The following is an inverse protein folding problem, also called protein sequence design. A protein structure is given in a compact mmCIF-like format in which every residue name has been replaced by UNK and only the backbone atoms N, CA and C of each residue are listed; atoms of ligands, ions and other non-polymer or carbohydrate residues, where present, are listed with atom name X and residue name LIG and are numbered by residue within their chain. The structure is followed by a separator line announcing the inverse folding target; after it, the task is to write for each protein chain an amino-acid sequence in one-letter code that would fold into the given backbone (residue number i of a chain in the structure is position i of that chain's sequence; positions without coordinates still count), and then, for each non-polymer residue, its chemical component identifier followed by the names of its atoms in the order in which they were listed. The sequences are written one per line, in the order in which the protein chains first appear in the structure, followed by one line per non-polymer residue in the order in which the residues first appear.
data_IF_780877405419
#
_entry.id   IF_780877405419
#
_cell.length_a   1.000
_cell.length_b   1.000
_cell.length_c   1.000
_cell.angle_alpha   90.00
_cell.angle_beta   90.00
_cell.angle_gamma   90.00
#
_symmetry.space_group_name_H-M   'P 1'
#
loop_
_entity.id
_entity.type
_entity.pdbx_description
1 polymer ?
#
# COMPACT_ATOMS: atom_id res chain seq x y z
N UNK A 1 -41.92 -29.83 84.27
CA UNK A 1 -41.46 -29.38 85.79
C UNK A 1 -40.28 -28.77 84.73
N UNK A 2 -40.74 -27.14 85.05
CA UNK A 2 -40.03 -26.06 85.92
C UNK A 2 -39.02 -25.41 84.94
N UNK A 3 -39.48 -23.94 84.80
CA UNK A 3 -38.69 -22.71 85.51
C UNK A 3 -38.12 -22.09 84.76
N UNK A 4 -38.09 -21.37 84.17
CA UNK A 4 -37.72 -19.77 84.59
C UNK A 4 -35.94 -19.39 84.70
N UNK A 5 -35.71 -18.32 84.19
CA UNK A 5 -35.94 -16.93 84.20
C UNK A 5 -34.60 -15.86 83.90
N UNK A 6 -35.82 -14.92 82.39
CA UNK A 6 -35.87 -13.71 82.42
C UNK A 6 -33.84 -12.77 83.25
N UNK A 7 -33.62 -12.12 82.58
CA UNK A 7 -33.27 -10.23 82.84
C UNK A 7 -32.79 -9.75 82.04
N UNK A 8 -32.40 -9.04 80.98
CA UNK A 8 -32.85 -7.62 81.12
C UNK A 8 -31.31 -7.03 80.95
N UNK A 9 -31.03 -6.52 79.68
CA UNK A 9 -30.70 -5.13 79.85
C UNK A 9 -29.59 -4.37 79.96
N UNK A 10 -28.79 -4.33 78.72
CA UNK A 10 -28.30 -2.75 78.58
C UNK A 10 -27.80 -2.37 77.59
N UNK A 11 -27.84 -1.14 76.60
CA UNK A 11 -27.92 -0.05 75.90
C UNK A 11 -25.97 0.09 76.35
N UNK A 12 -25.27 0.35 74.80
CA UNK A 12 -24.91 1.51 74.81
C UNK A 12 -23.43 1.39 73.71
N UNK A 13 -23.60 2.24 72.81
CA UNK A 13 -22.99 2.52 72.15
C UNK A 13 -22.40 2.59 70.91
N UNK A 14 -23.42 2.96 69.12
CA UNK A 14 -23.27 2.91 68.29
C UNK A 14 -22.12 4.10 68.25
N UNK A 15 -20.46 3.90 67.71
CA UNK A 15 -19.86 4.60 66.97
C UNK A 15 -19.82 4.14 65.77
N UNK A 16 -20.61 5.49 64.58
CA UNK A 16 -20.22 5.22 63.54
C UNK A 16 -18.85 5.98 62.74
N UNK A 17 -18.43 4.62 62.17
CA UNK A 17 -16.91 4.72 61.65
C UNK A 17 -17.61 4.56 59.92
N UNK A 18 -17.61 6.31 59.87
CA UNK A 18 -18.04 6.57 58.13
C UNK A 18 -16.49 6.05 57.32
N UNK A 19 -16.83 4.89 57.20
CA UNK A 19 -15.65 4.50 56.11
C UNK A 19 -15.49 5.58 54.43
N UNK A 20 -14.96 5.99 54.21
CA UNK A 20 -15.52 6.75 52.80
C UNK A 20 -14.37 5.62 52.19
N UNK A 21 -15.64 4.36 51.27
CA UNK A 21 -14.77 3.75 50.06
C UNK A 21 -14.12 4.55 49.18
N UNK A 22 -12.95 4.87 49.41
CA UNK A 22 -12.48 5.56 47.79
C UNK A 22 -12.67 4.40 46.56
N UNK A 23 -13.09 4.18 45.77
CA UNK A 23 -13.06 4.16 44.55
C UNK A 23 -12.10 4.36 43.80
N UNK A 24 -10.91 4.04 43.41
CA UNK A 24 -9.77 4.39 42.56
C UNK A 24 -10.21 3.62 41.13
N UNK A 25 -11.20 4.45 40.46
CA UNK A 25 -11.30 4.18 39.05
C UNK A 25 -9.84 4.18 38.56
N UNK A 26 -9.26 3.31 38.32
CA UNK A 26 -7.86 2.42 37.11
C UNK A 26 -8.55 3.14 35.83
N UNK A 27 -8.33 3.95 35.40
CA UNK A 27 -8.47 4.45 34.09
C UNK A 27 -7.71 3.80 33.24
N UNK A 28 -7.83 2.66 32.21
CA UNK A 28 -6.85 1.95 31.61
C UNK A 28 -7.00 2.75 30.42
N UNK A 29 -5.93 3.69 30.27
CA UNK A 29 -5.73 4.39 28.72
C UNK A 29 -5.31 3.17 28.18
N UNK A 30 -6.11 2.29 27.47
CA UNK A 30 -5.71 1.47 26.33
C UNK A 30 -5.68 2.81 25.22
N UNK A 31 -3.91 2.32 24.42
CA UNK A 31 -3.75 3.35 23.22
C UNK A 31 -4.70 3.27 22.35
N UNK A 32 -5.44 4.11 21.79
CA UNK A 32 -6.11 3.74 20.78
C UNK A 32 -5.18 3.62 19.70
N UNK A 33 -5.22 2.19 19.03
CA UNK A 33 -4.47 1.93 17.88
C UNK A 33 -5.43 2.49 16.61
N UNK A 34 -4.69 3.58 16.05
CA UNK A 34 -5.22 4.68 14.94
C UNK A 34 -4.83 3.52 13.81
N UNK A 35 -5.73 2.89 13.37
CA UNK A 35 -5.50 1.85 12.07
C UNK A 35 -5.01 3.13 11.14
N UNK A 36 -4.05 3.18 10.99
CA UNK A 36 -2.97 3.83 9.69
C UNK A 36 -3.49 3.42 8.74
N UNK A 37 -4.47 2.17 8.20
CA UNK A 37 -4.84 1.31 7.21
C UNK A 37 -5.28 2.26 5.76
N UNK A 38 -4.35 3.46 5.13
CA UNK A 38 -5.09 4.07 4.12
C UNK A 38 -3.45 4.63 3.37
N UNK A 39 -3.51 3.50 2.69
CA UNK A 39 -3.16 3.59 1.35
C UNK A 39 -3.05 2.39 0.35
N UNK A 40 -2.83 2.83 -0.84
CA UNK A 40 -4.00 1.99 -1.98
C UNK A 40 -4.12 0.68 -1.82
N UNK A 41 -4.19 1.08 -0.59
CA UNK A 41 -5.01 0.77 0.42
C UNK A 41 -3.52 -0.39 0.58
N UNK A 42 -3.20 -1.02 1.45
CA UNK A 42 -2.12 -2.24 1.63
C UNK A 42 -3.33 -3.28 1.67
N UNK A 43 -4.93 -3.71 1.34
CA UNK A 43 -5.79 -4.23 0.71
C UNK A 43 -5.29 -4.64 -0.94
N UNK A 44 -4.79 -3.57 -2.27
CA UNK A 44 -4.70 -3.09 -3.11
C UNK A 44 -3.38 -3.97 -3.76
N UNK A 45 -2.26 -3.66 -2.86
CA UNK A 45 -0.92 -4.22 -2.94
C UNK A 45 -0.51 -5.69 -2.50
N UNK A 46 -1.88 -6.07 -0.82
CA UNK A 46 -1.87 -7.42 -1.29
C UNK A 46 -2.65 -8.35 -2.54
N UNK A 47 -3.65 -7.84 -2.86
CA UNK A 47 -4.10 -8.55 -3.69
C UNK A 47 -3.71 -8.86 -5.31
N UNK A 48 -2.63 -7.36 -5.78
CA UNK A 48 -2.14 -7.60 -6.69
C UNK A 48 -0.58 -8.86 -6.51
N UNK A 49 -0.22 -8.85 -5.48
CA UNK A 49 1.50 -9.43 -5.48
C UNK A 49 0.50 -11.23 -5.08
N UNK A 50 -0.52 -11.34 -4.50
CA UNK A 50 -1.69 -12.67 -4.21
C UNK A 50 -1.86 -13.00 -5.34
N UNK A 51 -2.56 -12.41 -6.56
CA UNK A 51 -2.91 -12.92 -7.84
C UNK A 51 -1.76 -13.00 -8.50
N UNK A 52 -0.66 -11.99 -9.29
CA UNK A 52 0.65 -12.22 -9.80
C UNK A 52 1.53 -13.44 -9.68
N UNK A 53 0.82 -14.28 -8.20
CA UNK A 53 1.24 -15.60 -7.90
C UNK A 53 0.79 -16.69 -8.85
N UNK A 54 -0.55 -16.51 -9.73
CA UNK A 54 -1.48 -17.33 -10.21
C UNK A 54 -0.55 -17.27 -11.88
N UNK A 55 -0.35 -16.46 -12.24
CA UNK A 55 0.33 -15.86 -13.81
C UNK A 55 1.71 -17.01 -14.32
N UNK A 56 2.07 -17.06 -12.94
CA UNK A 56 3.43 -18.00 -13.09
C UNK A 56 3.67 -19.36 -13.77
N UNK A 57 4.87 -19.66 -14.41
CA UNK A 57 4.87 -20.73 -14.88
C UNK A 57 5.12 -22.16 -13.75
N UNK A 58 5.22 -23.14 -14.30
CA UNK A 58 5.22 -24.33 -13.29
C UNK A 58 6.86 -24.40 -12.52
N UNK A 59 7.48 -23.97 -13.36
CA UNK A 59 8.78 -23.83 -12.54
C UNK A 59 9.11 -23.08 -11.39
N UNK A 60 8.40 -21.93 -11.31
CA UNK A 60 8.28 -20.90 -10.37
C UNK A 60 6.96 -21.03 -9.49
N UNK A 61 5.98 -21.30 -9.87
CA UNK A 61 4.52 -21.27 -9.44
C UNK A 61 4.79 -22.36 -7.96
N UNK A 62 5.49 -23.49 -7.98
CA UNK A 62 5.59 -24.31 -6.72
C UNK A 62 6.09 -23.11 -5.46
N UNK A 63 7.43 -22.37 -5.59
CA UNK A 63 7.80 -21.89 -4.73
C UNK A 63 7.25 -20.77 -4.46
N UNK A 64 6.26 -20.26 -5.19
CA UNK A 64 5.53 -18.72 -5.14
C UNK A 64 4.37 -19.09 -4.00
N UNK A 65 3.90 -19.76 -5.40
CA UNK A 65 3.04 -20.69 -4.14
C UNK A 65 2.53 -20.91 -2.54
N UNK A 66 3.73 -21.62 -2.05
CA UNK A 66 4.36 -22.07 -1.22
C UNK A 66 4.21 -21.11 -0.03
N UNK A 67 5.08 -19.49 -0.61
CA UNK A 67 5.38 -18.36 0.29
C UNK A 67 4.12 -17.40 -0.01
N UNK A 68 3.14 -17.23 -0.44
CA UNK A 68 1.87 -16.85 -0.98
C UNK A 68 1.84 -15.82 0.59
N UNK A 69 1.50 -16.41 1.05
CA UNK A 69 1.31 -15.62 2.70
C UNK A 69 2.25 -14.63 2.82
N UNK A 70 3.72 -14.58 2.92
CA UNK A 70 4.55 -13.79 2.58
C UNK A 70 4.59 -12.53 1.73
N UNK A 71 4.54 -13.26 0.45
CA UNK A 71 4.37 -12.09 -0.53
C UNK A 71 3.26 -11.36 -0.28
N UNK A 72 2.12 -11.87 0.24
CA UNK A 72 0.65 -10.50 -0.38
C UNK A 72 1.00 -10.08 1.20
N UNK A 73 1.43 -10.34 2.22
CA UNK A 73 1.52 -9.48 3.94
C UNK A 73 2.90 -8.36 3.64
N UNK A 74 3.92 -8.80 3.17
CA UNK A 74 4.69 -8.14 3.00
C UNK A 74 4.75 -7.26 1.81
N UNK A 75 3.99 -7.37 0.38
CA UNK A 75 3.46 -6.10 -0.66
C UNK A 75 3.32 -4.70 0.06
N UNK A 76 3.09 -4.68 1.23
CA UNK A 76 2.80 -2.82 1.65
C UNK A 76 4.23 -2.88 2.82
N UNK A 77 5.45 -3.24 2.54
CA UNK A 77 6.61 -3.22 3.31
C UNK A 77 6.98 -1.96 2.91
N UNK A 78 7.15 -1.60 1.57
CA UNK A 78 7.81 -0.46 0.75
C UNK A 78 7.00 1.15 1.56
N UNK A 79 5.70 0.73 1.59
CA UNK A 79 4.78 1.66 2.33
C UNK A 79 5.02 2.02 4.14
N UNK A 80 5.51 0.72 4.53
CA UNK A 80 5.64 1.04 5.88
C UNK A 80 7.06 1.63 6.21
N UNK A 81 7.97 1.47 5.26
CA UNK A 81 9.47 2.21 4.94
C UNK A 81 9.57 3.62 4.54
N UNK A 82 9.40 3.70 4.15
CA UNK A 82 8.69 5.82 3.98
C UNK A 82 8.33 6.39 4.55
N UNK A 83 7.75 5.70 5.83
CA UNK A 83 7.88 6.98 7.19
C UNK A 83 8.86 6.23 8.21
N UNK A 84 9.53 5.33 7.60
CA UNK A 84 10.97 5.08 8.59
C UNK A 84 12.55 5.18 8.07
N UNK A 85 12.39 5.65 6.68
CA UNK A 85 13.67 5.60 5.89
C UNK A 85 13.82 6.52 4.98
N UNK A 86 14.92 7.15 5.43
CA UNK A 86 15.18 8.30 4.01
C UNK A 86 15.44 7.30 2.66
N UNK A 87 14.95 8.02 1.50
CA UNK A 87 15.06 8.08 0.40
C UNK A 87 14.39 6.55 -0.36
N UNK A 88 13.16 6.22 0.67
CA UNK A 88 12.03 5.45 0.24
C UNK A 88 11.33 6.07 -0.62
N UNK A 89 10.58 7.39 0.01
CA UNK A 89 9.28 7.98 0.06
C UNK A 89 9.26 8.40 -1.93
N UNK A 90 10.85 8.64 -2.51
CA UNK A 90 10.97 9.03 -3.93
C UNK A 90 10.91 8.03 -4.87
N UNK A 91 10.88 6.68 -4.56
CA UNK A 91 10.79 5.31 -5.20
C UNK A 91 9.45 5.03 -5.71
N UNK A 92 8.25 5.97 -4.41
CA UNK A 92 6.94 5.65 -5.22
C UNK A 92 5.85 6.27 -6.23
N UNK A 93 6.63 7.33 -6.67
CA UNK A 93 6.13 8.05 -7.56
C UNK A 93 6.85 8.59 -8.49
N UNK A 94 6.72 9.48 -9.53
CA UNK A 94 7.16 10.76 -10.41
C UNK A 94 6.32 11.78 -10.96
N UNK A 95 6.73 12.87 -10.53
CA UNK A 95 6.37 13.81 -10.42
C UNK A 95 6.54 14.48 -11.90
N UNK A 96 5.41 13.90 -13.11
CA UNK A 96 5.59 14.20 -14.31
C UNK A 96 5.81 15.69 -15.25
N UNK A 97 4.70 16.14 -14.13
CA UNK A 97 4.52 17.63 -14.04
C UNK A 97 5.64 18.68 -13.93
N UNK A 98 6.44 18.31 -13.21
CA UNK A 98 7.32 19.18 -12.88
C UNK A 98 8.95 19.15 -13.82
N UNK A 99 8.66 18.48 -15.13
CA UNK A 99 9.82 18.62 -15.88
C UNK A 99 9.27 19.36 -17.33
N UNK A 100 7.88 19.17 -17.84
CA UNK A 100 7.56 19.51 -19.30
C UNK A 100 6.62 20.77 -18.97
N UNK A 101 6.64 21.72 -19.73
CA UNK A 101 5.31 23.04 -20.02
C UNK A 101 4.39 22.23 -20.49
N UNK A 102 3.20 23.42 -20.88
CA UNK A 102 1.97 23.08 -21.10
C UNK A 102 2.21 23.39 -22.57
N UNK A 103 2.01 21.81 -23.31
CA UNK A 103 1.41 21.36 -24.83
C UNK A 103 2.86 20.50 -24.82
N UNK A 104 3.99 20.10 -24.24
CA UNK A 104 4.87 19.67 -24.65
C UNK A 104 4.78 18.02 -24.12
N UNK A 105 5.12 16.64 -24.65
CA UNK A 105 4.94 15.39 -24.18
C UNK A 105 6.20 15.24 -23.02
N UNK A 106 6.12 14.75 -22.24
CA UNK A 106 7.12 14.34 -21.04
C UNK A 106 7.48 13.05 -21.68
N UNK A 107 7.21 12.70 -22.44
CA UNK A 107 8.07 11.31 -22.67
C UNK A 107 8.42 11.34 -23.72
N UNK A 108 8.62 12.10 -24.27
CA UNK A 108 9.49 12.70 -25.48
C UNK A 108 11.08 13.36 -24.61
N UNK A 109 10.68 14.15 -23.43
CA UNK A 109 11.51 15.07 -23.02
C UNK A 109 12.22 14.73 -22.28
N UNK A 110 12.18 13.25 -21.23
CA UNK A 110 12.54 13.16 -20.10
C UNK A 110 13.20 11.73 -20.33
N UNK A 111 14.83 11.76 -20.39
CA UNK A 111 15.56 10.49 -20.63
C UNK A 111 15.03 9.41 -19.90
N UNK A 112 14.85 7.94 -20.69
CA UNK A 112 14.60 7.02 -20.26
C UNK A 112 16.17 6.54 -18.90
N UNK A 113 16.77 6.50 -19.63
CA UNK A 113 18.01 6.40 -18.98
C UNK A 113 18.37 6.90 -17.85
N UNK A 114 19.22 6.40 -16.80
CA UNK A 114 18.96 6.94 -15.33
C UNK A 114 20.51 7.70 -15.87
N UNK A 115 21.41 7.17 -16.02
CA UNK A 115 22.15 8.63 -16.32
C UNK A 115 22.07 10.20 -17.17
N UNK A 116 21.32 9.57 -18.37
CA UNK A 116 21.00 10.46 -19.19
C UNK A 116 20.11 11.75 -18.58
N UNK A 117 19.48 11.20 -17.99
CA UNK A 117 18.53 11.89 -16.67
C UNK A 117 18.90 12.71 -15.87
N UNK A 118 20.13 12.15 -15.13
CA UNK A 118 21.23 12.72 -14.27
C UNK A 118 21.92 13.96 -14.56
N UNK A 119 21.93 13.69 -16.13
CA UNK A 119 23.33 14.48 -16.79
C UNK A 119 22.36 16.12 -17.09
N UNK A 120 20.99 15.91 -17.43
CA UNK A 120 20.02 16.74 -17.42
C UNK A 120 19.07 17.51 -16.78
N UNK A 121 19.10 16.83 -15.63
CA UNK A 121 18.03 17.42 -14.25
C UNK A 121 18.89 17.26 -13.08
N UNK A 122 19.97 16.99 -13.16
CA UNK A 122 21.00 15.98 -11.15
C UNK A 122 19.96 15.43 -10.87
N UNK A 123 20.87 14.35 -10.30
CA UNK A 123 19.80 13.67 -9.27
C UNK A 123 19.43 13.92 -8.04
N UNK A 124 19.54 15.45 -7.32
CA UNK A 124 19.20 15.60 -6.25
C UNK A 124 17.65 16.36 -7.23
N UNK A 125 17.46 16.44 -8.16
CA UNK A 125 16.01 17.21 -8.98
C UNK A 125 15.17 15.86 -9.09
N UNK A 126 15.94 14.92 -9.48
CA UNK A 126 15.24 13.54 -9.62
C UNK A 126 14.47 13.11 -8.57
N UNK A 127 15.88 12.99 -7.90
CA UNK A 127 15.03 12.35 -6.25
C UNK A 127 14.13 12.94 -5.35
N UNK A 128 13.72 14.48 -5.67
CA UNK A 128 13.24 15.58 -4.98
C UNK A 128 11.57 15.17 -5.69
N UNK A 129 11.72 14.67 -7.47
CA UNK A 129 10.27 14.58 -8.10
C UNK A 129 9.94 13.14 -7.86
N UNK A 130 10.97 11.78 -7.34
CA UNK A 130 10.38 10.69 -7.81
C UNK A 130 11.08 10.04 -9.12
N UNK A 131 11.13 8.71 -8.87
CA UNK A 131 12.23 8.34 -9.19
C UNK A 131 11.55 6.47 -9.66
N UNK A 132 10.40 6.20 -9.49
CA UNK A 132 9.97 5.09 -9.42
C UNK A 132 10.14 3.86 -11.13
N UNK A 133 10.43 4.68 -12.10
CA UNK A 133 10.83 3.82 -13.38
C UNK A 133 11.95 3.27 -13.65
N UNK A 134 12.82 3.96 -12.95
CA UNK A 134 14.37 3.57 -12.84
C UNK A 134 14.36 2.80 -11.41
N UNK A 135 13.43 2.99 -10.30
CA UNK A 135 13.87 1.99 -9.07
C UNK A 135 13.15 0.90 -9.57
N UNK A 136 11.86 0.55 -10.16
CA UNK A 136 11.18 -0.74 -10.31
C UNK A 136 12.82 -1.63 -11.66
N UNK A 137 13.48 -1.06 -12.35
CA UNK A 137 14.56 -1.46 -12.82
C UNK A 137 15.83 -1.82 -12.03
N UNK A 138 15.89 -1.10 -11.01
CA UNK A 138 17.12 -1.42 -9.60
C UNK A 138 16.41 -2.58 -8.64
N UNK A 139 14.96 -2.84 -8.77
CA UNK A 139 14.79 -3.89 -7.89
C UNK A 139 14.60 -5.01 -8.38
N UNK A 140 14.50 -5.03 -9.98
CA UNK A 140 14.30 -6.42 -11.14
C UNK A 140 15.98 -6.84 -10.75
N UNK A 141 16.95 -6.18 -11.19
CA UNK A 141 17.96 -6.61 -11.01
C UNK A 141 18.80 -7.08 -9.56
N UNK A 142 18.40 -6.47 -8.41
CA UNK A 142 18.41 -6.90 -7.26
C UNK A 142 17.41 -8.59 -7.18
N UNK A 143 16.42 -8.55 -7.29
CA UNK A 143 15.39 -10.16 -7.55
C UNK A 143 16.49 -10.77 -8.35
N UNK A 144 17.33 -10.34 -9.47
CA UNK A 144 17.69 -11.36 -10.75
C UNK A 144 19.00 -11.97 -9.77
N UNK A 145 19.37 -10.94 -9.13
CA UNK A 145 21.10 -11.60 -7.89
C UNK A 145 20.51 -12.18 -7.30
N UNK A 146 19.11 -12.02 -6.60
CA UNK A 146 18.37 -12.85 -5.19
C UNK A 146 18.66 -14.47 -5.54
N UNK A 147 17.67 -14.91 -7.20
CA UNK A 147 17.40 -15.83 -7.80
C UNK A 147 19.13 -16.50 -8.10
N UNK A 148 19.91 -15.51 -8.41
CA UNK A 148 21.12 -16.34 -8.74
C UNK A 148 22.00 -16.77 -7.44
N UNK A 149 21.97 -15.49 -6.37
CA UNK A 149 22.37 -16.73 -5.12
C UNK A 149 21.58 -17.81 -4.21
N UNK A 150 20.14 -17.83 -5.22
CA UNK A 150 19.25 -19.02 -4.38
C UNK A 150 18.83 -18.44 -3.12
N UNK A 151 18.97 -17.91 -2.71
CA UNK A 151 18.72 -16.64 -1.35
C UNK A 151 17.08 -16.87 -1.18
N UNK A 152 16.65 -17.41 -0.44
CA UNK A 152 15.03 -17.81 -0.21
C UNK A 152 14.48 -16.11 0.46
N UNK A 153 15.03 -15.43 1.51
CA UNK A 153 14.64 -14.44 1.63
C UNK A 153 15.07 -13.02 1.56
N UNK A 154 16.19 -13.26 0.75
CA UNK A 154 16.27 -11.86 -0.71
C UNK A 154 15.01 -11.95 -1.98
N UNK A 155 14.72 -13.38 -1.97
CA UNK A 155 13.99 -13.68 -3.05
C UNK A 155 12.45 -13.31 -3.11
N UNK A 156 12.06 -13.71 -1.43
CA UNK A 156 10.82 -12.87 -0.89
C UNK A 156 10.77 -11.57 -1.06
N UNK A 157 11.66 -11.29 -0.43
CA UNK A 157 11.87 -10.08 0.02
C UNK A 157 11.69 -8.77 -1.03
N UNK A 158 12.64 -8.70 -2.55
CA UNK A 158 12.68 -8.26 -3.31
C UNK A 158 11.31 -8.77 -4.54
N UNK A 159 10.50 -10.06 -4.04
CA UNK A 159 9.69 -10.11 -4.90
C UNK A 159 8.84 -9.11 -4.66
N UNK A 160 8.59 -9.12 -2.93
CA UNK A 160 7.14 -8.27 -2.50
C UNK A 160 7.43 -7.11 -2.75
N UNK A 161 8.71 -6.43 -2.61
CA UNK A 161 9.17 -4.64 -2.81
C UNK A 161 8.87 -4.54 -4.18
N UNK A 162 9.34 -5.24 -5.29
CA UNK A 162 8.91 -5.04 -6.64
C UNK A 162 7.78 -4.74 -7.10
N UNK A 163 6.79 -6.03 -6.15
CA UNK A 163 5.32 -5.87 -6.67
C UNK A 163 4.70 -4.95 -6.10
N UNK A 164 4.47 -3.65 -5.05
CA UNK A 164 4.54 -2.90 -4.63
C UNK A 164 4.58 -1.66 -5.94
N UNK A 165 6.11 -1.60 -6.04
CA UNK A 165 6.43 -0.37 -7.19
C UNK A 165 5.47 -0.34 -8.19
N UNK A 166 5.69 -1.75 -8.91
CA UNK A 166 5.26 -1.86 -10.28
C UNK A 166 3.11 -1.37 -9.63
N UNK A 167 2.76 -2.03 -8.63
CA UNK A 167 1.56 -1.65 -8.02
C UNK A 167 1.37 0.27 -8.48
N UNK A 168 2.13 0.82 -7.63
CA UNK A 168 2.37 2.54 -8.19
C UNK A 168 2.38 2.46 -8.84
N UNK A 169 3.08 2.26 -9.98
CA UNK A 169 3.36 2.54 -11.11
C UNK A 169 1.68 2.67 -12.13
N UNK A 170 1.00 2.01 -11.63
CA UNK A 170 -0.37 1.63 -12.18
C UNK A 170 -1.38 2.64 -11.58
N UNK A 171 -1.04 3.54 -10.83
CA UNK A 171 -1.45 4.67 -10.27
C UNK A 171 -1.78 6.10 -11.53
N UNK A 172 -2.45 5.93 -11.35
CA UNK A 172 -2.78 8.03 -11.98
C UNK A 172 -1.79 9.20 -11.28
N UNK A 173 -2.46 8.69 -10.03
CA UNK A 173 -1.50 9.95 -8.90
C UNK A 173 -0.65 9.76 -8.60
N UNK A 174 0.08 8.82 -8.71
CA UNK A 174 1.75 8.72 -8.77
C UNK A 174 2.49 9.08 -9.93
N UNK A 175 1.84 10.13 -10.50
CA UNK A 175 2.59 10.75 -11.87
C UNK A 175 2.49 11.99 -11.94
N UNK A 176 2.01 12.67 -10.78
CA UNK A 176 1.88 14.38 -10.67
C UNK A 176 1.77 14.90 -9.16
N UNK A 177 2.71 15.89 -9.15
CA UNK A 177 2.49 16.46 -7.85
C UNK A 177 1.10 16.96 -7.27
N UNK A 178 0.66 16.59 -7.80
CA UNK A 178 -1.09 17.21 -7.38
C UNK A 178 -1.86 15.30 -7.06
N UNK A 179 -0.83 15.07 -6.88
CA UNK A 179 -1.57 13.31 -6.26
C UNK A 179 -2.67 13.23 -5.18
N UNK A 180 -2.62 14.56 -4.26
CA UNK A 180 -4.04 14.54 -3.34
C UNK A 180 -4.72 15.10 -4.16
N UNK A 181 -4.79 16.15 -5.06
CA UNK A 181 -5.72 16.97 -5.51
C UNK A 181 -5.79 18.55 -4.66
N UNK A 182 -4.57 18.48 -3.90
CA UNK A 182 -4.22 19.47 -3.42
C UNK A 182 -3.94 20.61 -4.02
N UNK A 183 -3.42 20.79 -5.44
CA UNK A 183 -3.78 21.72 -6.45
C UNK A 183 -4.99 22.44 -7.07
N UNK A 184 -5.99 21.17 -6.74
CA UNK A 184 -6.88 21.19 -7.81
C UNK A 184 -8.43 21.21 -6.54
N UNK A 185 -8.31 21.18 -5.56
CA UNK A 185 -9.34 21.97 -4.25
C UNK A 185 -10.12 20.13 -3.86
N UNK A 186 -9.17 18.91 -4.68
CA UNK A 186 -9.85 17.74 -4.54
C UNK A 186 -9.47 16.85 -3.48
N UNK A 187 -8.97 17.33 -2.62
CA UNK A 187 -7.69 16.98 -1.29
C UNK A 187 -8.62 15.29 -1.17
N UNK A 188 -7.79 14.81 -0.89
CA UNK A 188 -8.26 12.66 -0.27
C UNK A 188 -8.85 12.35 -1.38
N UNK A 189 -9.04 12.78 -3.05
CA UNK A 189 -8.75 11.87 -4.05
C UNK A 189 -7.82 10.31 -4.31
N UNK A 190 -7.12 10.68 -3.80
CA UNK A 190 -5.72 9.45 -3.91
C UNK A 190 -6.14 8.84 -3.32
N UNK A 191 -6.44 8.81 -1.83
CA UNK A 191 -7.53 7.74 -0.80
C UNK A 191 -8.78 7.16 -1.67
N UNK A 192 -9.00 8.01 -1.80
CA UNK A 192 -10.70 8.14 -2.81
C UNK A 192 -10.43 6.58 -3.71
N UNK A 193 -9.43 7.19 -5.08
CA UNK A 193 -8.88 5.95 -6.05
C UNK A 193 -8.42 4.87 -5.52
N UNK A 194 -7.53 5.07 -5.12
CA UNK A 194 -6.71 3.31 -4.83
C UNK A 194 -6.86 2.84 -3.76
N UNK A 195 -7.61 3.61 -2.67
CA UNK A 195 -8.31 2.54 -1.44
C UNK A 195 -9.60 2.17 -1.24
N UNK A 196 -10.40 3.64 -1.27
CA UNK A 196 -11.88 3.17 -1.39
C UNK A 196 -12.89 2.30 -2.23
N UNK A 197 -12.24 3.03 -4.08
CA UNK A 197 -12.67 2.18 -4.44
C UNK A 197 -11.98 0.80 -5.43
N UNK A 198 -10.65 0.31 -4.53
CA UNK A 198 -10.56 -0.64 -4.06
C UNK A 198 -11.05 -1.64 -2.98
N UNK A 199 -11.90 -1.02 -2.23
CA UNK A 199 -12.14 -2.05 -1.31
C UNK A 199 -13.63 -2.25 -1.29
N UNK A 200 -14.00 -1.70 -1.77
CA UNK A 200 -15.72 -1.61 -2.54
C UNK A 200 -16.04 -2.40 -3.43
N UNK A 201 -14.78 -2.26 -4.11
CA UNK A 201 -15.05 -3.49 -5.52
C UNK A 201 -13.99 -4.10 -6.46
N UNK A 202 -13.14 -4.63 -5.85
CA UNK A 202 -12.08 -5.42 -6.26
C UNK A 202 -12.47 -6.80 -6.31
N UNK A 203 -13.62 -7.33 -5.12
CA UNK A 203 -14.06 -8.35 -5.19
C UNK A 203 -14.67 -9.07 -6.58
N UNK A 204 -15.29 -7.97 -7.37
CA UNK A 204 -16.12 -7.89 -8.12
C UNK A 204 -15.16 -8.10 -9.83
N UNK A 205 -13.77 -7.89 -9.53
CA UNK A 205 -12.97 -7.74 -10.81
C UNK A 205 -13.03 -9.54 -11.53
N UNK A 206 -12.62 -9.02 -12.59
CA UNK A 206 -11.84 -9.97 -12.94
C UNK A 206 -10.92 -10.15 -13.62
N UNK A 207 -9.88 -11.32 -12.55
CA UNK A 207 -8.99 -11.19 -12.49
C UNK A 207 -8.12 -12.14 -13.56
N UNK A 208 -8.35 -12.64 -14.52
CA UNK A 208 -8.07 -13.34 -15.54
C UNK A 208 -7.36 -12.69 -16.35
N UNK A 209 -6.06 -12.54 -16.00
CA UNK A 209 -4.51 -11.65 -16.91
C UNK A 209 -4.61 -12.15 -17.57
N UNK A 210 -3.86 -13.83 -17.70
CA UNK A 210 -3.67 -14.39 -18.43
C UNK A 210 -2.03 -15.05 -17.84
N UNK A 211 -0.76 -15.47 -18.17
CA UNK A 211 0.35 -15.85 -17.92
C UNK A 211 1.53 -14.96 -18.45
N UNK A 212 2.55 -14.95 -16.82
CA UNK A 212 3.20 -14.20 -17.09
C UNK A 212 4.20 -14.23 -18.71
N UNK A 213 4.76 -13.45 -19.28
CA UNK A 213 5.67 -13.43 -20.23
C UNK A 213 7.04 -12.25 -19.98
N UNK A 214 8.24 -13.36 -20.51
CA UNK A 214 9.59 -12.15 -20.52
C UNK A 214 9.70 -11.19 -21.25
N UNK A 215 10.09 -9.87 -20.20
CA UNK A 215 10.15 -8.62 -21.10
C UNK A 215 11.15 -8.13 -21.11
N UNK A 216 11.45 -7.90 -22.44
CA UNK A 216 12.85 -7.76 -23.38
C UNK A 216 13.30 -6.67 -22.43
N UNK A 217 12.61 -5.24 -22.29
CA UNK A 217 13.17 -3.86 -21.84
C UNK A 217 12.35 -3.44 -20.60
N UNK A 218 13.23 -4.26 -19.50
CA UNK A 218 12.46 -3.85 -17.90
C UNK A 218 11.88 -2.25 -17.86
N UNK A 219 13.05 -1.81 -18.16
CA UNK A 219 13.22 -0.09 -17.85
C UNK A 219 11.95 0.58 -19.06
N UNK A 220 11.82 0.03 -20.38
CA UNK A 220 10.77 0.49 -20.95
C UNK A 220 9.10 -0.04 -20.41
N UNK A 221 9.44 -0.76 -20.09
CA UNK A 221 8.23 -1.56 -19.46
C UNK A 221 7.70 -0.81 -18.35
N UNK A 222 8.47 -0.57 -16.98
CA UNK A 222 8.33 0.68 -16.13
C UNK A 222 7.71 1.68 -16.85
N UNK A 223 8.70 2.51 -17.53
CA UNK A 223 8.42 3.94 -18.44
C UNK A 223 6.76 3.62 -18.49
N UNK A 224 6.40 2.40 -19.88
CA UNK A 224 4.75 2.41 -20.38
C UNK A 224 3.92 2.25 -19.33
N UNK A 225 4.20 1.71 -18.17
CA UNK A 225 2.89 1.50 -17.44
C UNK A 225 2.67 3.24 -16.13
N UNK A 226 3.62 3.81 -16.21
CA UNK A 226 3.83 5.38 -15.65
C UNK A 226 2.89 5.95 -16.72
N UNK A 227 3.31 5.88 -18.04
CA UNK A 227 2.92 6.74 -19.19
C UNK A 227 1.43 6.23 -19.66
N UNK A 228 1.19 5.05 -19.59
CA UNK A 228 -0.70 5.12 -19.48
C UNK A 228 -1.20 5.54 -17.78
N UNK A 229 -0.74 5.30 -17.11
CA UNK A 229 -1.07 5.68 -15.67
C UNK A 229 -1.17 7.44 -15.71
N UNK A 230 -0.19 8.36 -16.19
CA UNK A 230 -0.17 9.52 -16.20
C UNK A 230 -1.26 9.79 -17.57
N UNK A 231 -1.70 9.41 -18.59
CA UNK A 231 -2.53 9.50 -19.58
C UNK A 231 -4.44 9.49 -18.80
N UNK A 232 -4.37 8.75 -18.06
CA UNK A 232 -5.51 8.23 -17.72
C UNK A 232 -5.72 9.81 -15.80
N UNK A 233 -4.99 10.21 -15.66
CA UNK A 233 -4.59 11.47 -14.58
C UNK A 233 -5.95 12.07 -15.14
N UNK A 234 -6.01 13.44 -16.27
CA UNK A 234 -6.87 14.00 -16.09
C UNK A 234 -8.53 13.32 -16.35
N UNK A 235 -8.47 12.16 -16.69
CA UNK A 235 -9.79 11.89 -16.26
C UNK A 235 -10.02 11.31 -14.59
N UNK A 236 -9.15 11.06 -14.10
CA UNK A 236 -9.10 10.69 -12.42
C UNK A 236 -10.09 12.08 -12.09
N UNK A 237 -9.03 13.18 -12.08
CA UNK A 237 -9.21 14.68 -12.19
C UNK A 237 -10.56 14.98 -12.41
N UNK A 238 -11.09 15.03 -13.74
CA UNK A 238 -11.87 16.22 -14.06
C UNK A 238 -13.15 15.10 -13.99
N UNK A 239 -13.21 14.04 -13.92
CA UNK A 239 -14.64 12.92 -13.62
C UNK A 239 -15.01 13.55 -12.02
N UNK A 240 -14.14 13.31 -10.70
CA UNK A 240 -14.79 13.45 -9.35
C UNK A 240 -15.09 14.65 -9.25
N UNK A 241 -14.31 16.03 -10.02
CA UNK A 241 -14.68 17.36 -9.92
C UNK A 241 -15.52 17.61 -10.37
N UNK A 242 -16.20 16.86 -11.64
CA UNK A 242 -17.76 16.99 -12.18
C UNK A 242 -18.41 16.16 -11.41
N UNK A 243 -18.78 14.96 -10.78
CA UNK A 243 -19.47 13.93 -10.12
C UNK A 243 -20.03 15.26 -8.79
N UNK A 244 -18.24 15.95 -7.92
CA UNK A 244 -18.78 17.09 -6.94
C UNK A 244 -19.35 17.32 -6.94
N UNK A 245 -19.71 18.39 -8.12
CA UNK A 245 -20.48 19.72 -8.58
C UNK A 245 -22.38 19.02 -8.84
N UNK A 246 -22.40 17.85 -9.06
CA UNK A 246 -23.51 17.15 -9.02
C UNK A 246 -24.52 16.54 -7.47
N UNK A 247 -23.34 16.66 -6.84
CA UNK A 247 -23.37 15.64 -5.21
C UNK A 247 -24.11 17.05 -4.38
N UNK A 248 -24.93 16.74 -3.24
CA UNK A 248 -24.99 17.71 -1.96
C UNK A 248 -23.55 17.38 -1.48
N UNK A 249 -23.33 18.63 -1.09
CA UNK A 249 -21.98 18.59 0.06
C UNK A 249 -22.38 17.32 1.36
N UNK A 250 -23.09 17.43 2.08
CA UNK A 250 -23.55 16.49 2.91
C UNK A 250 -23.90 15.03 2.61
N UNK A 251 -24.17 14.65 1.16
CA UNK A 251 -23.96 13.72 0.40
C UNK A 251 -22.31 12.38 -0.24
N UNK A 252 -21.56 13.84 -0.40
CA UNK A 252 -20.01 13.37 -0.61
C UNK A 252 -19.56 12.57 0.25
N UNK A 253 -19.56 12.79 1.20
CA UNK A 253 -18.64 12.33 2.49
C UNK A 253 -19.64 11.78 3.32
N UNK A 254 -19.00 10.44 4.31
CA UNK A 254 -20.06 9.84 5.39
C UNK A 254 -18.71 9.99 6.56
N UNK A 255 -19.15 9.02 7.73
CA UNK A 255 -18.51 8.62 9.23
C UNK A 255 -18.77 7.18 9.02
N UNK A 256 -17.28 6.57 8.79
CA UNK A 256 -17.46 4.61 9.14
C UNK A 256 -16.54 4.51 10.12
N UNK A 257 -16.84 3.51 11.13
CA UNK A 257 -15.93 2.81 11.50
C UNK A 257 -14.76 1.96 11.02
N UNK A 258 -13.27 2.61 11.72
CA UNK A 258 -12.47 1.90 11.45
C UNK A 258 -11.76 1.07 12.30
N UNK A 259 -11.46 0.49 13.01
CA UNK A 259 -11.04 -0.34 13.98
C UNK A 259 -12.27 0.29 15.40
N UNK A 260 -10.96 0.88 15.84
CA UNK A 260 -11.70 2.03 17.35
C UNK A 260 -12.17 3.55 17.10
N UNK A 261 -12.08 3.23 15.25
CA UNK A 261 -12.20 5.16 15.10
C UNK A 261 -13.16 4.86 14.52
N UNK A 262 -13.87 6.64 14.25
CA UNK A 262 -15.27 6.92 13.49
C UNK A 262 -14.24 7.81 12.49
N UNK A 263 -13.94 7.52 11.04
CA UNK A 263 -13.02 8.66 10.45
C UNK A 263 -14.33 9.28 9.17
N UNK A 264 -13.95 10.03 9.07
CA UNK A 264 -14.64 10.78 7.77
C UNK A 264 -14.06 10.06 6.19
N UNK A 265 -15.09 9.60 5.74
CA UNK A 265 -14.64 9.15 4.38
C UNK A 265 -15.61 9.70 2.90
N UNK A 266 -15.10 9.55 1.72
CA UNK A 266 -16.08 9.50 0.58
C UNK A 266 -17.58 8.51 0.87
N UNK A 267 -18.67 8.86 0.57
CA UNK A 267 -19.69 8.16 0.66
C UNK A 267 -19.70 6.86 -0.11
N UNK A 268 -20.69 5.76 -0.05
CA UNK A 268 -20.67 4.76 -0.64
C UNK A 268 -21.02 5.28 -1.94
N UNK A 269 -22.47 5.82 -1.96
CA UNK A 269 -22.77 6.35 -3.43
C UNK A 269 -21.91 6.96 -4.19
N UNK A 270 -21.22 8.25 -3.69
CA UNK A 270 -20.68 9.21 -4.16
C UNK A 270 -19.53 7.91 -5.07
N UNK A 271 -18.62 7.13 -4.17
CA UNK A 271 -17.51 6.25 -4.15
C UNK A 271 -18.05 5.17 -5.90
N UNK A 272 -19.02 4.81 -5.68
CA UNK A 272 -19.97 3.68 -6.64
C UNK A 272 -20.30 4.86 -8.39
N UNK A 273 -20.58 6.01 -7.95
CA UNK A 273 -21.18 6.94 -9.04
C UNK A 273 -19.60 7.48 -9.72
N UNK A 274 -18.62 7.47 -8.76
CA UNK A 274 -17.26 7.72 -9.65
C UNK A 274 -16.77 6.65 -10.22
N UNK A 275 -16.87 5.81 -9.32
CA UNK A 275 -16.08 4.18 -10.17
C UNK A 275 -17.21 3.66 -11.54
N UNK A 276 -18.27 3.58 -11.38
CA UNK A 276 -19.10 3.77 -12.45
C UNK A 276 -18.62 4.65 -13.63
N UNK A 277 -18.08 6.20 -13.60
CA UNK A 277 -18.26 6.94 -14.60
C UNK A 277 -16.34 6.90 -15.36
N UNK A 278 -15.49 5.82 -14.50
CA UNK A 278 -14.45 6.26 -14.76
C UNK A 278 -13.80 4.65 -15.42
N UNK A 279 -15.75 3.90 -15.32
CA UNK A 279 -15.63 3.27 -16.68
C UNK A 279 -14.48 1.62 -16.77
N UNK A 280 -14.59 1.13 -15.55
CA UNK A 280 -13.91 -0.17 -15.37
C UNK A 280 -11.80 0.97 -14.69
N UNK A 281 -11.63 1.86 -15.27
CA UNK A 281 -10.24 2.35 -15.04
C UNK A 281 -9.64 1.59 -14.20
N UNK A 282 -10.13 1.49 -12.93
CA UNK A 282 -8.93 0.78 -11.92
C UNK A 282 -9.07 -0.61 -12.18
N UNK A 283 -10.15 -0.98 -12.19
CA UNK A 283 -9.81 -2.50 -12.67
C UNK A 283 -8.98 -3.12 -14.00
N UNK A 284 -8.97 -2.20 -14.91
CA UNK A 284 -8.10 -2.15 -16.23
C UNK A 284 -6.26 -2.13 -15.00
N UNK A 285 -6.39 -0.81 -14.24
CA UNK A 285 -4.83 -0.89 -13.72
C UNK A 285 -4.60 -2.02 -13.00
N UNK A 286 -5.77 -2.41 -12.19
CA UNK A 286 -5.00 -3.32 -11.60
C UNK A 286 -4.91 -4.85 -12.04
N UNK A 287 -5.42 -5.07 -13.24
CA UNK A 287 -4.89 -6.16 -13.72
C UNK A 287 -3.90 -6.33 -14.90
N UNK A 288 -3.56 -4.80 -15.16
CA UNK A 288 -2.41 -4.57 -15.52
C UNK A 288 -1.16 -4.54 -14.63
N UNK A 289 -1.44 -4.30 -13.65
CA UNK A 289 -0.06 -4.32 -12.44
C UNK A 289 0.08 -6.02 -12.32
N UNK A 290 -0.82 -6.38 -11.95
CA UNK A 290 -0.81 -8.33 -11.71
C UNK A 290 0.16 -8.82 -12.52
N UNK A 291 -0.25 -8.66 -13.67
CA UNK A 291 0.30 -9.35 -14.96
C UNK A 291 1.66 -8.53 -15.33
N UNK A 292 2.08 -7.51 -15.34
CA UNK A 292 3.56 -7.17 -15.27
C UNK A 292 4.23 -7.47 -13.78
N UNK A 293 3.35 -7.58 -12.45
CA UNK A 293 4.40 -8.08 -11.54
C UNK A 293 4.79 -9.87 -11.40
N UNK A 294 3.88 -10.52 -12.06
CA UNK A 294 4.45 -11.73 -12.27
C UNK A 294 5.33 -11.92 -13.70
N UNK A 295 5.40 -11.17 -15.04
CA UNK A 295 6.47 -11.11 -15.56
C UNK A 295 7.54 -10.78 -15.54
N UNK A 296 7.36 -9.35 -14.35
CA UNK A 296 8.58 -8.83 -14.14
C UNK A 296 9.41 -10.43 -13.11
N UNK A 297 9.13 -10.91 -12.10
CA UNK A 297 8.89 -12.23 -11.26
C UNK A 297 9.86 -13.38 -12.51
N UNK A 298 8.85 -13.40 -13.33
CA UNK A 298 9.69 -14.71 -14.45
C UNK A 298 11.14 -14.05 -15.32
N UNK A 299 10.74 -12.55 -15.51
CA UNK A 299 12.09 -11.76 -16.24
C UNK A 299 13.45 -11.94 -15.75
N UNK A 300 13.03 -11.63 -13.83
CA UNK A 300 14.35 -11.99 -13.11
C UNK A 300 15.03 -13.25 -13.13
N UNK A 301 13.58 -14.25 -12.95
CA UNK A 301 14.27 -15.69 -13.04
C UNK A 301 15.24 -16.06 -14.34
N UNK A 302 14.39 -15.60 -15.16
CA UNK A 302 14.59 -16.00 -16.74
C UNK A 302 16.26 -15.53 -16.63
N UNK A 303 16.25 -14.44 -16.19
CA UNK A 303 18.23 -13.73 -16.50
C UNK A 303 18.75 -14.04 -15.44
N UNK A 304 18.41 -15.06 -14.81
CA UNK A 304 19.57 -15.12 -13.42
C UNK A 304 19.85 -16.45 -13.69
N UNK A 305 19.19 -17.21 -15.26
CA UNK A 305 19.96 -18.06 -15.93
C UNK A 305 18.77 -19.29 -15.29
N UNK A 306 17.53 -19.10 -14.72
CA UNK A 306 16.51 -20.23 -14.69
C UNK A 306 16.91 -21.26 -13.38
N UNK A 307 17.34 -20.80 -12.29
CA UNK A 307 17.65 -22.12 -11.57
C UNK A 307 16.64 -22.64 -10.79
N UNK A 308 16.89 -23.70 -10.37
CA UNK A 308 15.66 -24.95 -9.93
C UNK A 308 15.87 -24.72 -8.22
N UNK A 309 14.23 -23.79 -8.23
CA UNK A 309 13.76 -23.71 -6.79
C UNK A 309 13.06 -24.82 -6.03
N UNK A 310 13.16 -25.80 -6.99
CA UNK A 310 12.41 -26.72 -6.15
C UNK A 310 12.91 -27.37 -4.75
N UNK A 311 14.19 -27.42 -4.71
CA UNK A 311 15.09 -27.46 -3.47
C UNK A 311 14.34 -26.16 -2.47
N UNK A 312 13.98 -25.31 -2.70
CA UNK A 312 14.18 -24.14 -2.08
C UNK A 312 12.34 -23.64 -1.40
N UNK A 313 12.07 -24.52 -2.41
CA UNK A 313 10.01 -24.58 -2.03
C UNK A 313 9.33 -24.91 -1.00
N UNK A 314 9.84 -25.47 0.23
CA UNK A 314 9.78 -25.98 1.74
C UNK A 314 10.78 -25.10 2.50
N UNK A 315 11.44 -23.89 2.28
CA UNK A 315 12.59 -23.56 2.97
C UNK A 315 11.47 -21.93 3.38
N UNK A 316 11.45 -22.10 4.69
CA UNK A 316 10.83 -20.98 5.51
C UNK A 316 11.87 -19.52 5.74
N UNK A 317 11.44 -18.35 5.29
CA UNK A 317 11.86 -17.66 5.57
C UNK A 317 12.71 -17.27 7.01
N UNK A 318 13.92 -16.80 6.92
CA UNK A 318 14.83 -16.99 7.80
C UNK A 318 14.58 -16.29 9.09
N UNK A 319 14.79 -16.49 10.62
CA UNK A 319 14.40 -16.13 11.79
C UNK A 319 14.93 -14.45 11.45
N UNK A 320 15.61 -14.15 11.09
CA UNK A 320 16.54 -12.75 10.94
C UNK A 320 15.57 -11.85 9.98
N UNK A 321 15.01 -12.78 8.49
CA UNK A 321 14.35 -11.52 7.99
C UNK A 321 12.83 -11.47 8.86
N UNK A 322 12.31 -12.38 9.63
CA UNK A 322 11.02 -12.38 10.22
C UNK A 322 11.12 -11.06 11.33
N UNK A 323 12.36 -10.79 12.15
CA UNK A 323 12.58 -10.01 12.85
C UNK A 323 12.91 -8.55 12.49
N UNK A 324 13.46 -8.44 11.37
CA UNK A 324 13.20 -7.42 10.40
C UNK A 324 12.15 -6.61 10.22
N UNK A 325 11.17 -7.32 9.48
CA UNK A 325 9.70 -7.28 9.24
C UNK A 325 9.03 -6.57 10.25
N UNK A 326 9.36 -7.32 11.71
CA UNK A 326 8.39 -6.70 13.03
C UNK A 326 8.94 -5.81 13.29
N UNK A 327 10.58 -5.72 13.44
CA UNK A 327 10.88 -3.99 13.55
C UNK A 327 10.52 -3.10 12.27
N UNK A 328 10.32 -3.34 11.49
CA UNK A 328 9.69 -1.92 10.48
C UNK A 328 8.07 -1.97 10.76
N UNK A 329 7.40 -2.91 11.46
CA UNK A 329 5.98 -2.71 11.96
C UNK A 329 5.91 -2.03 13.08
N UNK A 330 6.62 -2.24 14.36
CA UNK A 330 7.03 -1.53 15.10
C UNK A 330 7.12 -0.05 14.72
N UNK A 331 8.03 0.26 14.02
CA UNK A 331 8.51 1.70 13.49
C UNK A 331 7.51 2.17 13.16
N UNK A 332 6.73 1.36 11.82
CA UNK A 332 5.44 2.48 11.49
C UNK A 332 4.04 2.78 12.29
N UNK A 333 4.26 1.68 13.34
CA UNK A 333 3.09 2.23 14.44
C UNK A 333 3.55 2.86 15.54
N UNK A 334 4.81 3.06 15.70
CA UNK A 334 5.28 4.12 16.60
C UNK A 334 5.08 5.74 16.19
N UNK A 335 4.80 5.67 14.64
CA UNK A 335 4.19 7.05 13.84
C UNK A 335 5.68 8.50 13.76
N UNK A 336 6.70 7.41 13.70
CA UNK A 336 7.78 8.58 12.74
C UNK A 336 7.42 8.82 10.95
N UNK A 337 7.15 9.96 11.18
CA UNK A 337 6.84 10.05 9.75
C UNK A 337 7.39 11.01 8.66
N UNK A 338 8.97 10.24 8.27
CA UNK A 338 9.50 10.69 7.15
C UNK A 338 9.03 10.47 5.51
N UNK A 339 9.18 12.19 5.00
CA UNK A 339 8.42 11.87 3.67
C UNK A 339 7.02 12.13 3.70
N UNK A 340 6.79 12.29 2.20
CA UNK A 340 5.22 12.59 1.81
C UNK A 340 4.14 12.19 2.08
N UNK A 341 3.41 12.89 3.06
CA UNK A 341 1.96 12.24 2.98
C UNK A 341 0.86 11.57 2.03
N UNK A 342 0.59 10.34 1.45
CA UNK A 342 -0.35 10.23 0.25
C UNK A 342 -1.98 9.94 1.04
N UNK A 343 -1.95 10.88 2.30
CA UNK A 343 -3.49 11.12 2.69
C UNK A 343 -3.92 12.22 2.62
#
# INVERSE_FOLDING_TARGET
MSFQSLKMVNWLNYKRLSGLSLLIVLSFSYPVEHSKDAAWGFYGHKRINRIAVFTLPPALFGFYKEHIEFLTEHAVDPDKRRYAMDGEAQCHYIDLDRYYSSGEDPFTIIPRKWNEAVAKYTEDTLQKHGIIPWHINVMKMRLQKAFELQNVDLILKYSADIGHYIGDAHVPLHTTENYNGQLTGQKGIHGLWESRLVEINADDYNYFVGKAAYIEHVLDCAWDAVKASHMALDSVLRIEKELTKEFLPDKKYSYEQRGNAVVPTYSFEFSQAYHQRLNGMVERRMRAAIITVGSMWFTAWVDAGQPDLSRLQNTPPSQALLEEMRALDAQYHAGCHLGRICE
#
